data_IF_460509033767
#
_entry.id   IF_460509033767
#
_cell.length_a   1.000
_cell.length_b   1.000
_cell.length_c   1.000
_cell.angle_alpha   90.00
_cell.angle_beta   90.00
_cell.angle_gamma   90.00
#
_symmetry.space_group_name_H-M   'P 1'
#
loop_
_entity.id
_entity.type
_entity.pdbx_description
1 polymer ?
#
# COMPACT_ATOMS: atom_id res chain seq x y z
N UNK A 1 -2.25 -29.56 -40.08
CA UNK A 1 -1.60 -30.31 -40.87
C UNK A 1 -1.35 -31.73 -40.50
N UNK A 2 -0.03 -31.45 -39.56
CA UNK A 2 0.21 -33.15 -38.99
C UNK A 2 -0.42 -33.79 -37.72
N UNK A 3 -1.40 -33.17 -37.15
CA UNK A 3 -2.08 -33.79 -35.83
C UNK A 3 -2.77 -35.54 -36.70
N UNK A 4 -3.58 -34.82 -37.81
CA UNK A 4 -4.09 -36.19 -38.29
C UNK A 4 -3.22 -37.56 -38.84
N UNK A 5 -1.96 -37.28 -39.66
CA UNK A 5 -1.16 -37.98 -40.24
C UNK A 5 -0.76 -38.58 -38.80
N UNK A 6 -0.17 -37.83 -37.74
CA UNK A 6 0.65 -38.69 -36.65
C UNK A 6 -0.42 -39.30 -36.05
N UNK A 7 -1.46 -39.10 -35.68
CA UNK A 7 -2.44 -39.95 -34.95
C UNK A 7 -2.56 -41.32 -36.08
N UNK A 8 -2.64 -41.09 -37.35
CA UNK A 8 -2.56 -42.24 -38.18
C UNK A 8 -1.62 -43.12 -37.70
N UNK A 9 -0.60 -42.65 -37.83
CA UNK A 9 0.90 -42.88 -38.14
C UNK A 9 0.85 -44.08 -36.63
N UNK A 10 0.55 -43.27 -35.43
CA UNK A 10 0.52 -43.62 -34.27
C UNK A 10 -0.45 -44.98 -33.88
N UNK A 11 -1.58 -45.22 -34.85
CA UNK A 11 -2.73 -46.34 -34.18
C UNK A 11 -2.35 -46.96 -35.56
N UNK A 12 -2.27 -46.81 -36.62
CA UNK A 12 -2.36 -48.26 -37.37
C UNK A 12 -1.77 -49.43 -37.16
N UNK A 13 -1.10 -50.03 -36.30
CA UNK A 13 -0.54 -51.08 -35.55
C UNK A 13 -1.42 -51.55 -34.42
N UNK A 14 -2.29 -50.61 -33.71
CA UNK A 14 -2.97 -51.35 -32.65
C UNK A 14 -4.53 -51.00 -33.03
N UNK A 15 -4.81 -49.64 -33.66
CA UNK A 15 -6.31 -49.41 -33.98
C UNK A 15 -6.17 -49.07 -35.58
N UNK A 16 -6.45 -49.97 -36.17
CA UNK A 16 -6.68 -50.16 -37.75
C UNK A 16 -7.59 -49.09 -38.42
N UNK A 17 -8.63 -49.80 -37.92
CA UNK A 17 -9.72 -48.74 -37.61
C UNK A 17 -10.45 -47.39 -38.06
N UNK A 18 -9.67 -46.66 -36.98
CA UNK A 18 -9.55 -45.42 -36.20
C UNK A 18 -8.01 -44.55 -36.97
N UNK A 19 -7.06 -45.66 -37.82
CA UNK A 19 -5.77 -45.06 -38.61
C UNK A 19 -6.73 -44.64 -39.95
N UNK A 20 -7.57 -45.49 -40.39
CA UNK A 20 -7.96 -44.74 -41.38
C UNK A 20 -9.06 -43.86 -41.52
N UNK A 21 -9.73 -43.78 -40.93
CA UNK A 21 -10.53 -42.35 -40.27
C UNK A 21 -9.78 -41.43 -40.52
N UNK A 22 -8.61 -41.57 -39.23
CA UNK A 22 -7.39 -40.27 -39.52
C UNK A 22 -6.39 -39.75 -40.85
N UNK A 23 -6.25 -41.03 -41.62
CA UNK A 23 -5.60 -40.51 -42.92
C UNK A 23 -6.55 -39.75 -43.76
N UNK A 24 -8.05 -40.78 -43.69
CA UNK A 24 -9.38 -40.02 -44.57
C UNK A 24 -9.19 -38.58 -44.34
N UNK A 25 -9.43 -37.93 -43.24
CA UNK A 25 -9.20 -36.72 -42.58
C UNK A 25 -7.98 -36.03 -42.99
N UNK A 26 -7.25 -36.24 -42.66
CA UNK A 26 -5.52 -36.41 -43.58
C UNK A 26 -6.02 -35.14 -44.72
N UNK A 27 -6.23 -36.38 -45.27
CA UNK A 27 -6.78 -36.39 -47.46
C UNK A 27 -7.28 -35.22 -47.15
N UNK A 28 -8.38 -34.99 -46.64
CA UNK A 28 -9.69 -34.12 -46.81
C UNK A 28 -9.04 -32.66 -46.23
N UNK A 29 -8.72 -32.52 -45.55
CA UNK A 29 -7.68 -31.30 -45.03
C UNK A 29 -6.75 -31.14 -45.86
N UNK A 30 -5.69 -32.07 -46.50
CA UNK A 30 -4.70 -31.70 -47.37
C UNK A 30 -5.62 -31.16 -48.69
N UNK A 31 -6.36 -31.76 -49.15
CA UNK A 31 -6.83 -31.36 -50.13
C UNK A 31 -7.69 -29.77 -50.40
N UNK A 32 -7.77 -29.22 -49.02
CA UNK A 32 -8.51 -27.94 -49.02
C UNK A 32 -7.29 -27.26 -48.75
N UNK A 33 -5.89 -27.20 -48.91
CA UNK A 33 -4.51 -26.56 -48.19
C UNK A 33 -4.11 -26.31 -49.53
N UNK A 34 -4.01 -24.52 -49.62
CA UNK A 34 -3.68 -24.00 -50.85
C UNK A 34 -2.01 -24.11 -51.44
N UNK A 35 -0.89 -24.55 -50.53
CA UNK A 35 0.43 -24.98 -50.62
C UNK A 35 0.79 -26.71 -51.15
N UNK A 36 -0.72 -27.63 -51.21
CA UNK A 36 -0.36 -28.85 -51.23
C UNK A 36 0.61 -29.04 -52.65
N UNK A 37 1.09 -29.76 -52.63
CA UNK A 37 2.09 -30.20 -53.27
C UNK A 37 1.78 -32.01 -54.04
N UNK A 38 2.17 -32.05 -55.31
CA UNK A 38 1.96 -33.26 -55.91
C UNK A 38 2.46 -34.31 -54.63
N UNK A 39 3.56 -34.32 -54.83
CA UNK A 39 4.19 -35.26 -54.32
C UNK A 39 4.10 -35.69 -52.96
N UNK A 40 3.79 -34.87 -51.84
CA UNK A 40 3.15 -34.98 -50.92
C UNK A 40 1.55 -35.45 -50.91
N UNK A 41 0.40 -35.45 -51.96
CA UNK A 41 -0.62 -35.62 -51.86
C UNK A 41 0.02 -37.13 -52.58
N UNK A 42 0.34 -37.45 -53.03
CA UNK A 42 0.73 -39.18 -53.41
C UNK A 42 1.50 -39.37 -51.98
N UNK A 43 2.13 -39.05 -51.01
CA UNK A 43 2.97 -39.69 -50.20
C UNK A 43 1.45 -39.96 -49.40
N UNK A 44 0.68 -39.28 -49.23
CA UNK A 44 -0.58 -39.20 -48.34
C UNK A 44 -1.61 -40.44 -48.78
N UNK A 45 -1.69 -40.76 -50.16
CA UNK A 45 -2.64 -41.66 -51.18
C UNK A 45 -2.09 -42.75 -50.58
N UNK A 46 -0.47 -43.03 -50.84
CA UNK A 46 -0.05 -44.37 -50.44
C UNK A 46 -0.01 -44.59 -48.75
N UNK A 47 0.48 -43.72 -48.05
CA UNK A 47 -0.02 -44.02 -46.74
C UNK A 47 -1.78 -44.72 -46.31
N UNK A 48 -2.42 -44.05 -47.18
CA UNK A 48 -3.87 -44.58 -47.22
C UNK A 48 -4.27 -46.01 -47.62
N UNK A 49 -3.10 -46.55 -48.43
CA UNK A 49 -2.66 -48.00 -49.35
C UNK A 49 -2.51 -48.55 -47.94
N UNK A 50 -1.30 -48.08 -47.48
CA UNK A 50 -0.42 -49.24 -46.25
C UNK A 50 -1.83 -49.48 -44.81
N UNK A 51 -2.25 -48.10 -44.57
CA UNK A 51 -3.20 -48.20 -44.08
C UNK A 51 -4.58 -49.20 -44.39
N UNK A 52 -5.07 -49.77 -45.56
CA UNK A 52 -6.00 -50.21 -46.19
C UNK A 52 -5.60 -51.94 -45.96
N UNK A 53 -4.02 -52.08 -46.58
CA UNK A 53 -3.22 -53.21 -45.68
C UNK A 53 -3.46 -53.51 -44.64
N UNK A 54 -3.55 -52.72 -43.51
CA UNK A 54 -3.52 -53.26 -42.10
C UNK A 54 -4.89 -53.31 -42.14
N UNK A 55 -6.13 -53.08 -42.47
CA UNK A 55 -7.41 -53.39 -42.34
C UNK A 55 -7.46 -54.25 -43.30
N UNK A 56 -7.11 -55.61 -44.06
CA UNK A 56 -7.32 -56.58 -44.80
C UNK A 56 -7.61 -56.14 -45.97
N UNK A 57 -7.69 -55.27 -46.30
CA UNK A 57 -8.28 -54.40 -47.91
C UNK A 57 -7.07 -53.94 -48.90
N UNK A 58 -6.10 -55.07 -49.13
CA UNK A 58 -4.67 -55.41 -50.37
C UNK A 58 -5.10 -54.82 -51.83
N UNK A 59 -6.47 -55.89 -51.95
CA UNK A 59 -7.00 -55.11 -53.00
C UNK A 59 -7.49 -53.91 -53.66
N UNK A 60 -7.72 -53.21 -52.37
CA UNK A 60 -8.03 -51.66 -52.58
C UNK A 60 -6.81 -50.96 -52.65
N UNK A 61 -6.34 -51.21 -51.90
CA UNK A 61 -4.81 -50.90 -51.83
C UNK A 61 -3.74 -50.55 -52.75
N UNK A 62 -3.88 -51.79 -53.28
CA UNK A 62 -2.88 -52.38 -54.92
C UNK A 62 -3.64 -51.59 -55.87
N UNK A 63 -4.71 -51.57 -56.20
CA UNK A 63 -5.62 -50.83 -57.19
C UNK A 63 -5.56 -49.15 -56.69
N UNK A 64 -4.94 -48.51 -55.87
CA UNK A 64 -5.17 -47.25 -55.64
C UNK A 64 -3.70 -47.02 -55.94
N UNK A 65 -2.46 -47.50 -55.08
CA UNK A 65 -1.31 -47.49 -56.23
C UNK A 65 -1.07 -47.56 -57.41
N UNK A 66 -1.74 -47.90 -58.22
CA UNK A 66 -1.91 -48.77 -59.30
C UNK A 66 -2.41 -47.57 -60.15
N UNK A 67 -3.08 -46.93 -60.18
CA UNK A 67 -3.95 -45.88 -60.24
C UNK A 67 -2.96 -44.84 -60.10
N UNK A 68 -2.50 -44.39 -59.21
CA UNK A 68 -1.48 -43.23 -58.74
C UNK A 68 -0.24 -43.15 -59.75
N UNK A 69 -0.03 -44.41 -60.18
CA UNK A 69 1.09 -44.81 -60.91
C UNK A 69 1.38 -44.02 -62.47
N UNK A 70 0.42 -43.88 -63.71
CA UNK A 70 0.55 -43.16 -64.27
C UNK A 70 1.28 -42.12 -64.17
N UNK A 71 0.56 -41.07 -63.28
CA UNK A 71 0.46 -39.68 -62.98
C UNK A 71 1.73 -39.31 -62.18
N UNK A 72 2.70 -40.41 -61.50
CA UNK A 72 3.76 -40.26 -61.01
C UNK A 72 5.22 -40.29 -61.69
N UNK A 73 4.73 -41.62 -63.09
CA UNK A 73 5.77 -40.95 -64.32
C UNK A 73 5.74 -40.04 -64.97
N UNK A 74 4.51 -39.57 -65.28
CA UNK A 74 4.36 -38.29 -66.04
C UNK A 74 4.69 -37.33 -65.36
N UNK A 75 5.24 -36.89 -63.75
CA UNK A 75 5.51 -36.09 -63.29
C UNK A 75 7.05 -35.94 -63.74
N UNK A 76 8.29 -37.26 -64.02
CA UNK A 76 9.39 -37.53 -63.89
C UNK A 76 10.30 -37.75 -62.65
N UNK A 77 9.34 -37.54 -61.51
CA UNK A 77 10.22 -37.54 -60.64
C UNK A 77 10.59 -39.18 -60.02
N UNK A 78 12.02 -39.44 -60.52
CA UNK A 78 12.29 -40.82 -59.92
C UNK A 78 12.19 -41.66 -58.48
N UNK A 79 12.62 -40.73 -57.72
CA UNK A 79 12.18 -40.71 -56.48
C UNK A 79 11.15 -41.22 -55.57
N UNK A 80 9.98 -40.83 -56.33
CA UNK A 80 8.57 -40.66 -56.14
C UNK A 80 7.83 -41.59 -56.58
N UNK A 81 8.44 -41.99 -58.46
CA UNK A 81 7.98 -43.36 -59.00
C UNK A 81 8.81 -44.54 -57.86
N UNK A 82 10.09 -44.71 -57.89
CA UNK A 82 10.44 -45.53 -56.75
C UNK A 82 9.63 -45.84 -55.91
N UNK A 83 9.23 -44.98 -54.71
CA UNK A 83 8.86 -45.00 -53.77
C UNK A 83 6.78 -45.70 -53.99
N UNK A 84 5.92 -45.46 -54.99
CA UNK A 84 4.85 -45.85 -55.43
C UNK A 84 5.62 -48.09 -56.25
N UNK A 85 6.35 -47.76 -56.33
CA UNK A 85 6.65 -49.13 -56.72
C UNK A 85 7.16 -50.43 -55.71
N UNK A 86 7.60 -49.29 -54.53
CA UNK A 86 7.94 -50.07 -53.28
C UNK A 86 6.24 -50.15 -52.89
N UNK A 87 5.46 -49.47 -52.47
CA UNK A 87 4.31 -49.50 -52.02
C UNK A 87 3.54 -51.09 -52.84
N UNK A 88 3.45 -50.89 -54.16
CA UNK A 88 3.37 -52.05 -54.72
C UNK A 88 3.66 -52.80 -54.80
N UNK A 89 4.73 -52.97 -54.64
CA UNK A 89 5.95 -54.69 -54.30
C UNK A 89 5.36 -54.93 -52.71
N UNK A 90 4.85 -54.12 -52.00
CA UNK A 90 4.45 -54.77 -50.41
C UNK A 90 3.07 -55.36 -51.09
N UNK A 91 2.18 -54.21 -51.30
CA UNK A 91 0.82 -54.98 -51.40
C UNK A 91 0.59 -56.21 -52.07
N UNK A 92 1.94 -56.21 -53.63
CA UNK A 92 1.09 -57.20 -54.08
C UNK A 92 1.62 -58.22 -53.17
N UNK A 93 2.93 -58.47 -52.46
CA UNK A 93 3.02 -59.56 -51.52
C UNK A 93 1.87 -60.51 -50.37
N UNK A 94 1.35 -59.18 -49.80
CA UNK A 94 0.14 -59.15 -49.33
C UNK A 94 -0.83 -60.01 -50.21
N UNK A 95 -1.32 -59.70 -51.02
CA UNK A 95 -2.22 -59.80 -51.95
C UNK A 95 -1.52 -61.74 -52.20
N UNK A 96 -0.45 -62.22 -52.52
CA UNK A 96 -0.10 -63.31 -52.50
C UNK A 96 0.63 -63.60 -54.06
N UNK A 97 0.25 -62.39 -54.79
CA UNK A 97 0.97 -62.25 -56.19
C UNK A 97 2.64 -61.95 -56.18
N UNK A 98 3.45 -63.13 -55.91
CA UNK A 98 4.86 -63.31 -55.20
C UNK A 98 5.70 -62.78 -56.84
N UNK A 99 5.27 -63.09 -57.84
CA UNK A 99 5.89 -62.72 -59.26
C UNK A 99 5.92 -60.99 -59.58
N UNK A 100 4.73 -60.32 -59.23
CA UNK A 100 4.53 -59.03 -59.70
C UNK A 100 5.08 -58.24 -58.46
N UNK A 101 4.76 -58.96 -56.86
CA UNK A 101 5.70 -58.31 -56.47
C UNK A 101 7.32 -58.09 -56.16
N UNK A 102 7.87 -58.98 -56.92
CA UNK A 102 9.38 -59.36 -57.13
C UNK A 102 9.45 -58.34 -58.47
N UNK A 103 8.34 -58.18 -59.76
CA UNK A 103 9.00 -57.30 -60.72
C UNK A 103 8.85 -55.84 -60.17
N UNK A 104 7.36 -55.37 -59.27
CA UNK A 104 7.81 -54.32 -58.52
C UNK A 104 9.02 -53.85 -57.52
N UNK A 105 9.31 -54.66 -56.97
CA UNK A 105 10.37 -54.43 -56.44
C UNK A 105 12.08 -54.21 -57.27
N UNK A 106 12.27 -55.13 -58.16
CA UNK A 106 12.93 -54.50 -59.25
C UNK A 106 13.00 -53.11 -59.71
N UNK A 107 11.19 -52.93 -59.96
CA UNK A 107 11.74 -51.76 -60.62
C UNK A 107 11.56 -50.27 -59.72
N UNK A 108 11.19 -50.28 -58.42
CA UNK A 108 11.56 -49.48 -57.03
C UNK A 108 13.02 -49.33 -56.90
N UNK A 109 13.81 -50.42 -57.25
CA UNK A 109 15.17 -50.54 -57.07
C UNK A 109 16.01 -49.70 -58.28
N UNK A 110 15.35 -49.56 -59.48
CA UNK A 110 16.25 -49.33 -61.04
C UNK A 110 15.50 -47.80 -60.64
N UNK A 111 14.91 -47.54 -60.40
CA UNK A 111 14.26 -45.93 -60.11
C UNK A 111 14.60 -45.02 -58.84
N UNK A 112 15.44 -45.98 -58.01
CA UNK A 112 15.99 -45.49 -56.52
C UNK A 112 17.40 -44.54 -57.05
N UNK A 113 16.86 -43.07 -57.20
CA UNK A 113 18.21 -42.44 -57.35
C UNK A 113 19.39 -42.59 -56.75
N UNK A 114 19.38 -43.23 -55.33
CA UNK A 114 20.84 -43.69 -54.66
C UNK A 114 20.29 -45.14 -54.30
N UNK A 115 21.47 -45.56 -53.78
CA UNK A 115 21.71 -47.15 -53.39
C UNK A 115 20.80 -47.21 -51.84
N UNK A 116 19.74 -47.34 -52.35
CA UNK A 116 19.07 -47.82 -50.63
C UNK A 116 18.74 -49.25 -50.07
N UNK A 117 19.67 -49.26 -48.78
CA UNK A 117 19.66 -50.57 -48.18
C UNK A 117 18.67 -51.19 -47.99
N UNK A 118 17.33 -50.39 -47.53
CA UNK A 118 15.91 -51.02 -47.52
C UNK A 118 15.32 -51.63 -49.02
N UNK A 119 15.59 -50.72 -49.77
CA UNK A 119 15.18 -51.44 -51.17
C UNK A 119 15.86 -52.65 -51.52
N UNK A 120 16.70 -52.50 -51.77
CA UNK A 120 17.67 -53.82 -51.78
C UNK A 120 17.48 -54.76 -51.06
N UNK A 121 16.88 -54.91 -49.76
CA UNK A 121 16.55 -55.77 -49.07
C UNK A 121 15.11 -55.92 -49.03
N UNK A 122 14.06 -55.27 -49.67
CA UNK A 122 13.03 -55.87 -49.86
C UNK A 122 12.63 -56.58 -51.10
N UNK A 123 14.18 -56.11 -52.20
CA UNK A 123 14.01 -56.95 -53.51
C UNK A 123 14.82 -58.50 -53.30
N UNK A 124 15.65 -58.15 -52.62
CA UNK A 124 16.33 -59.76 -51.68
C UNK A 124 14.88 -60.81 -50.96
N UNK A 125 14.15 -60.01 -50.41
CA UNK A 125 12.92 -60.40 -49.79
C UNK A 125 11.66 -60.75 -50.65
N UNK A 126 11.40 -60.17 -51.60
CA UNK A 126 10.76 -60.85 -52.99
C UNK A 126 10.92 -62.13 -53.57
N UNK A 127 12.58 -62.17 -54.09
CA UNK A 127 13.31 -63.10 -54.46
C UNK A 127 12.88 -64.21 -53.22
N UNK A 128 13.28 -64.42 -51.99
CA UNK A 128 13.03 -65.25 -51.15
C UNK A 128 11.70 -65.68 -51.24
N UNK A 129 10.54 -65.28 -51.30
CA UNK A 129 9.42 -65.07 -51.30
C UNK A 129 8.98 -65.85 -51.96
N UNK A 130 9.34 -65.69 -53.29
CA UNK A 130 9.37 -66.45 -54.67
C UNK A 130 10.05 -68.16 -54.71
N UNK A 131 10.88 -68.30 -53.72
CA UNK A 131 11.76 -69.13 -53.52
C UNK A 131 12.91 -69.21 -54.38
N UNK A 132 13.57 -67.88 -54.94
CA UNK A 132 14.79 -67.93 -56.03
C UNK A 132 15.94 -67.45 -54.66
N UNK A 133 16.46 -68.70 -53.53
CA UNK A 133 17.25 -68.16 -52.66
C UNK A 133 18.47 -67.54 -53.40
N UNK A 134 18.95 -68.18 -54.76
CA UNK A 134 20.25 -67.84 -55.12
C UNK A 134 20.51 -66.16 -55.51
N UNK A 135 19.29 -65.61 -55.94
CA UNK A 135 19.20 -64.78 -56.22
C UNK A 135 18.51 -63.91 -55.06
N UNK A 136 18.78 -64.40 -54.31
CA UNK A 136 17.95 -63.23 -52.64
C UNK A 136 19.75 -63.44 -51.96
N UNK A 137 20.30 -64.34 -51.73
CA UNK A 137 21.80 -64.93 -51.24
C UNK A 137 22.45 -63.66 -52.16
N UNK A 138 22.83 -63.41 -53.37
CA UNK A 138 23.41 -62.70 -54.06
C UNK A 138 23.12 -60.75 -53.92
N UNK A 139 21.92 -60.96 -53.07
CA UNK A 139 21.76 -59.54 -53.07
C UNK A 139 22.06 -59.03 -51.79
N UNK A 140 21.92 -60.10 -50.59
CA UNK A 140 21.82 -60.15 -49.37
C UNK A 140 23.73 -59.93 -49.05
N UNK A 141 24.29 -60.55 -50.22
CA UNK A 141 25.94 -60.48 -50.12
C UNK A 141 26.78 -59.03 -50.35
N UNK A 142 25.76 -57.86 -51.35
CA UNK A 142 25.92 -57.00 -51.87
C UNK A 142 25.38 -55.94 -50.38
N UNK A 143 24.97 -55.97 -49.41
CA UNK A 143 24.50 -55.04 -48.16
C UNK A 143 25.22 -55.14 -47.41
N UNK A 144 26.82 -54.56 -46.95
CA UNK A 144 27.42 -53.92 -46.71
C UNK A 144 26.94 -52.61 -45.59
N UNK A 145 26.47 -52.82 -44.97
CA UNK A 145 25.70 -52.10 -43.58
C UNK A 145 26.24 -52.29 -42.06
N UNK A 146 26.28 -51.49 -41.60
CA UNK A 146 26.35 -51.72 -40.09
C UNK A 146 25.32 -51.01 -39.26
N UNK A 147 23.82 -51.24 -40.31
CA UNK A 147 22.30 -50.48 -39.24
C UNK A 147 21.91 -51.96 -39.04
N UNK A 148 21.61 -51.82 -37.67
CA UNK A 148 20.91 -53.14 -36.63
C UNK A 148 20.02 -54.22 -37.22
N UNK A 149 19.16 -53.17 -37.94
CA UNK A 149 17.99 -53.10 -38.68
C UNK A 149 18.24 -53.93 -40.17
N UNK A 150 18.82 -53.48 -40.95
CA UNK A 150 18.97 -54.08 -42.10
C UNK A 150 19.94 -55.35 -41.53
N UNK A 151 21.30 -55.41 -41.05
CA UNK A 151 21.76 -56.92 -40.44
C UNK A 151 21.29 -58.12 -40.20
N UNK A 152 19.89 -57.24 -39.09
CA UNK A 152 19.18 -58.36 -38.43
C UNK A 152 18.58 -59.07 -39.70
N UNK A 153 17.65 -58.38 -40.53
CA UNK A 153 16.94 -59.51 -41.80
C UNK A 153 17.67 -59.72 -42.62
N UNK A 154 19.25 -59.67 -42.75
CA UNK A 154 20.12 -60.06 -43.81
C UNK A 154 20.07 -61.55 -43.17
N UNK A 155 20.45 -61.80 -41.74
CA UNK A 155 20.33 -63.17 -41.41
C UNK A 155 19.71 -63.81 -41.35
N UNK A 156 18.25 -62.93 -40.61
CA UNK A 156 17.18 -63.92 -40.99
C UNK A 156 16.37 -64.68 -42.08
N UNK A 157 16.97 -63.19 -43.09
CA UNK A 157 16.73 -64.54 -44.68
C UNK A 157 17.85 -65.60 -44.80
N UNK A 158 18.38 -65.08 -44.19
CA UNK A 158 20.10 -66.53 -44.60
C UNK A 158 19.87 -67.89 -43.73
N UNK A 159 19.20 -67.47 -42.83
CA UNK A 159 18.42 -68.66 -41.81
C UNK A 159 17.34 -69.02 -42.23
N UNK A 160 16.49 -68.78 -42.85
CA UNK A 160 15.18 -69.48 -43.40
C UNK A 160 15.82 -69.73 -45.01
N UNK A 161 16.30 -69.09 -45.90
CA UNK A 161 17.16 -69.87 -46.97
C UNK A 161 18.04 -71.41 -46.29
N UNK A 162 18.61 -71.45 -45.23
CA UNK A 162 19.77 -72.57 -44.94
C UNK A 162 18.55 -73.50 -44.45
N UNK A 163 17.96 -73.01 -43.82
CA UNK A 163 16.83 -74.25 -43.28
C UNK A 163 15.97 -74.87 -44.50
N UNK A 164 15.52 -73.83 -45.89
CA UNK A 164 14.84 -75.00 -46.45
C UNK A 164 15.98 -75.42 -47.61
N UNK A 165 17.28 -75.40 -47.53
CA UNK A 165 18.39 -76.17 -47.90
C UNK A 165 18.78 -77.08 -46.79
N UNK A 166 17.92 -77.66 -45.92
CA UNK A 166 18.25 -78.65 -44.94
C UNK A 166 20.16 -78.39 -44.45
N UNK A 167 20.56 -77.21 -44.57
CA UNK A 167 21.91 -76.84 -44.31
C UNK A 167 22.29 -76.84 -42.64
N UNK A 168 22.12 -77.91 -41.93
CA UNK A 168 21.92 -77.81 -40.37
C UNK A 168 23.48 -76.75 -39.54
N UNK A 169 24.58 -76.64 -40.13
CA UNK A 169 25.61 -76.04 -40.01
C UNK A 169 25.26 -74.67 -39.61
N UNK A 170 24.35 -74.25 -40.77
CA UNK A 170 24.71 -72.71 -41.19
C UNK A 170 23.16 -71.92 -40.62
N UNK A 171 22.11 -72.97 -40.53
CA UNK A 171 20.74 -72.64 -39.54
C UNK A 171 21.41 -71.85 -38.07
N UNK A 172 22.01 -72.90 -37.64
CA UNK A 172 22.54 -72.02 -36.24
C UNK A 172 23.06 -71.02 -35.89
N UNK A 173 24.57 -70.78 -36.39
CA UNK A 173 25.25 -69.49 -36.47
C UNK A 173 24.23 -68.36 -37.29
N UNK A 174 23.56 -68.52 -38.54
CA UNK A 174 21.99 -67.20 -38.70
C UNK A 174 21.32 -67.00 -37.83
N UNK A 175 20.74 -68.30 -37.20
CA UNK A 175 19.68 -67.76 -35.63
C UNK A 175 20.57 -67.19 -34.78
N UNK A 176 21.45 -67.72 -34.51
CA UNK A 176 22.33 -66.83 -33.46
C UNK A 176 22.91 -65.51 -33.52
N UNK A 177 22.82 -65.32 -35.63
CA UNK A 177 23.54 -63.76 -35.02
C UNK A 177 22.14 -63.03 -35.72
N UNK A 178 21.49 -63.59 -35.79
CA UNK A 178 19.89 -62.69 -36.00
C UNK A 178 19.46 -62.14 -34.83
N UNK A 179 19.54 -63.59 -33.97
CA UNK A 179 19.15 -62.80 -32.04
C UNK A 179 19.56 -62.23 -31.58
N UNK A 180 21.43 -61.84 -31.48
CA UNK A 180 22.35 -61.33 -31.14
C UNK A 180 22.20 -59.34 -31.48
N UNK A 181 21.77 -59.49 -33.48
CA UNK A 181 21.43 -58.20 -33.58
C UNK A 181 19.94 -57.68 -32.82
N UNK A 182 19.07 -58.64 -32.88
CA UNK A 182 17.85 -58.64 -32.19
C UNK A 182 17.33 -57.78 -30.85
N UNK A 183 18.46 -58.70 -30.33
CA UNK A 183 18.73 -58.27 -28.93
C UNK A 183 19.18 -57.08 -28.49
N UNK A 184 20.22 -56.16 -29.40
CA UNK A 184 20.80 -55.43 -29.40
C UNK A 184 20.07 -54.08 -29.77
N UNK A 185 19.03 -54.24 -30.90
CA UNK A 185 17.97 -53.67 -31.01
C UNK A 185 17.16 -52.93 -29.88
N UNK A 186 16.45 -54.17 -29.03
CA UNK A 186 16.02 -53.99 -28.19
C UNK A 186 16.21 -53.23 -27.11
N UNK A 187 17.65 -53.38 -26.72
CA UNK A 187 18.55 -52.82 -26.08
C UNK A 187 18.88 -51.56 -26.14
N UNK A 188 18.84 -50.86 -27.58
CA UNK A 188 19.16 -50.00 -27.54
C UNK A 188 18.14 -48.77 -27.66
N UNK A 189 16.85 -49.41 -27.99
CA UNK A 189 15.13 -49.17 -27.99
C UNK A 189 14.84 -48.48 -26.66
N UNK A 190 15.34 -49.39 -25.96
CA UNK A 190 14.80 -49.49 -24.10
C UNK A 190 15.87 -48.16 -23.70
N UNK A 191 16.61 -48.28 -23.99
CA UNK A 191 17.84 -47.53 -23.45
C UNK A 191 16.94 -45.52 -24.18
N UNK A 192 17.04 -45.34 -25.43
CA UNK A 192 16.39 -44.72 -25.80
C UNK A 192 15.06 -43.65 -24.93
N UNK A 193 14.03 -45.00 -24.47
CA UNK A 193 13.30 -44.93 -23.82
C UNK A 193 13.55 -44.20 -22.40
N UNK A 194 14.64 -45.00 -21.82
CA UNK A 194 15.21 -44.36 -20.29
C UNK A 194 15.43 -43.53 -20.71
N UNK A 195 16.12 -42.53 -21.41
CA UNK A 195 17.07 -41.61 -21.84
C UNK A 195 15.67 -40.47 -22.06
N UNK A 196 14.64 -40.89 -22.96
CA UNK A 196 13.63 -39.36 -23.29
C UNK A 196 12.73 -39.71 -21.98
N UNK A 197 12.41 -40.61 -21.39
CA UNK A 197 11.77 -40.65 -20.02
C UNK A 197 12.65 -39.87 -18.38
N UNK A 198 14.03 -40.29 -18.48
CA UNK A 198 15.22 -39.39 -17.69
C UNK A 198 14.78 -37.94 -17.97
N UNK A 199 14.87 -37.35 -18.95
CA UNK A 199 14.71 -35.68 -20.07
C UNK A 199 13.55 -35.52 -19.43
N UNK A 200 12.43 -35.88 -19.81
CA UNK A 200 10.98 -35.13 -19.47
C UNK A 200 10.45 -34.94 -18.18
N UNK A 201 11.61 -36.52 -17.02
CA UNK A 201 11.08 -36.10 -15.45
C UNK A 201 11.97 -34.61 -15.07
N UNK A 202 13.61 -34.81 -15.58
CA UNK A 202 14.28 -33.93 -15.14
C UNK A 202 14.02 -32.44 -15.87
N UNK A 203 12.87 -32.23 -17.19
CA UNK A 203 12.53 -31.22 -17.21
C UNK A 203 10.91 -30.53 -16.76
N UNK A 204 10.36 -31.88 -16.30
CA UNK A 204 8.90 -31.61 -14.87
C UNK A 204 10.04 -31.40 -13.89
N UNK A 205 10.64 -31.83 -12.89
CA UNK A 205 11.38 -31.95 -12.11
C UNK A 205 12.17 -30.03 -11.79
N UNK A 206 13.15 -29.37 -13.20
CA UNK A 206 13.37 -27.82 -13.37
C UNK A 206 12.23 -26.78 -13.50
N UNK A 207 11.01 -27.31 -13.74
CA UNK A 207 10.01 -26.14 -13.96
C UNK A 207 9.47 -26.44 -11.95
N UNK A 208 9.47 -27.32 -11.90
CA UNK A 208 9.01 -27.64 -10.21
C UNK A 208 9.76 -26.74 -9.25
N UNK A 209 10.93 -26.41 -9.76
CA UNK A 209 12.38 -25.83 -9.35
C UNK A 209 12.00 -24.60 -9.15
N UNK A 210 11.68 -23.77 -10.43
CA UNK A 210 11.99 -23.07 -11.12
C UNK A 210 10.75 -22.31 -10.67
N UNK A 211 9.31 -22.77 -10.59
CA UNK A 211 8.25 -22.44 -9.86
C UNK A 211 8.54 -22.19 -8.20
N UNK A 212 9.14 -23.32 -7.79
CA UNK A 212 8.87 -23.18 -5.93
C UNK A 212 10.00 -21.55 -5.74
N UNK A 213 11.31 -21.48 -6.50
CA UNK A 213 11.98 -20.42 -6.29
C UNK A 213 10.84 -18.89 -6.63
N UNK A 214 9.76 -18.88 -7.96
CA UNK A 214 9.50 -17.92 -8.13
C UNK A 214 8.22 -17.73 -7.01
N UNK A 215 7.33 -18.79 -6.54
CA UNK A 215 6.69 -18.45 -5.40
C UNK A 215 7.36 -18.07 -4.53
N UNK A 216 9.13 -18.44 -3.80
CA UNK A 216 9.31 -17.81 -2.58
C UNK A 216 9.62 -16.31 -3.05
N UNK A 217 10.40 -16.07 -4.20
CA UNK A 217 10.68 -14.44 -4.13
C UNK A 217 9.50 -13.65 -4.47
N UNK A 218 8.06 -14.20 -4.73
CA UNK A 218 6.53 -13.22 -4.48
C UNK A 218 6.43 -13.35 -2.60
N UNK A 219 6.68 -14.62 -2.01
CA UNK A 219 6.02 -13.92 -0.35
C UNK A 219 7.24 -13.40 -0.18
N UNK A 220 8.56 -13.33 -0.31
CA UNK A 220 9.26 -12.47 0.27
C UNK A 220 9.10 -11.03 -0.31
N UNK A 221 8.55 -10.65 -1.37
CA UNK A 221 8.57 -8.90 -1.60
C UNK A 221 6.89 -8.65 -0.77
N UNK A 222 5.92 -9.73 -0.74
CA UNK A 222 4.97 -9.44 -0.02
C UNK A 222 4.97 -9.43 1.24
N UNK A 223 5.70 -9.94 2.12
CA UNK A 223 6.23 -9.31 3.10
C UNK A 223 6.62 -8.08 3.73
N UNK A 224 7.95 -7.78 2.38
CA UNK A 224 8.35 -6.65 2.53
C UNK A 224 7.74 -5.46 2.21
N UNK A 225 6.60 -5.51 1.32
CA UNK A 225 5.43 -4.20 1.23
C UNK A 225 4.74 -4.51 2.46
N UNK A 226 4.60 -5.46 3.15
CA UNK A 226 3.60 -5.22 4.56
C UNK A 226 4.60 -4.53 6.08
N UNK A 227 5.74 -5.14 5.38
CA UNK A 227 6.58 -4.19 6.51
C UNK A 227 6.88 -2.70 6.41
N UNK A 228 6.83 -2.94 4.98
CA UNK A 228 7.05 -0.69 4.72
C UNK A 228 5.57 0.21 5.06
N UNK A 229 4.51 -0.41 4.62
CA UNK A 229 3.57 -0.11 5.30
C UNK A 229 3.08 -0.22 6.82
N UNK A 230 3.53 -1.03 7.56
CA UNK A 230 3.49 -0.64 8.80
C UNK A 230 4.31 0.12 9.52
N UNK A 231 5.86 0.57 8.80
CA UNK A 231 6.35 1.52 9.39
C UNK A 231 5.59 2.59 9.06
N UNK A 232 5.30 3.31 7.59
CA UNK A 232 4.55 4.40 7.24
C UNK A 232 3.01 4.33 7.86
N UNK A 233 2.38 3.31 8.79
CA UNK A 233 1.57 3.81 9.67
C UNK A 233 1.86 4.32 10.75
N UNK A 234 3.00 3.61 11.14
CA UNK A 234 3.21 4.03 12.58
C UNK A 234 3.52 5.26 12.66
N UNK A 235 4.43 5.84 11.42
CA UNK A 235 5.17 7.32 11.36
C UNK A 235 3.39 8.38 11.17
N UNK A 236 2.58 8.01 10.74
CA UNK A 236 1.29 8.33 10.03
C UNK A 236 0.67 8.75 11.45
N UNK A 237 0.39 7.79 12.68
CA UNK A 237 0.02 8.00 13.64
C UNK A 237 0.74 8.78 14.90
N UNK A 238 1.89 8.58 14.43
CA UNK A 238 3.08 9.15 15.49
C UNK A 238 2.48 10.95 14.78
N UNK A 239 2.73 11.26 13.99
CA UNK A 239 2.83 12.62 13.06
C UNK A 239 1.37 13.29 13.80
N UNK A 240 0.04 12.33 13.76
CA UNK A 240 -1.02 13.20 13.97
C UNK A 240 -1.06 13.01 15.36
N UNK A 241 -1.07 11.80 16.39
CA UNK A 241 -0.81 12.11 18.25
C UNK A 241 -0.04 13.53 18.43
N UNK A 242 1.05 13.57 17.49
CA UNK A 242 2.18 14.76 17.99
C UNK A 242 1.33 16.19 17.42
N UNK A 243 0.51 16.49 16.57
CA UNK A 243 -0.15 17.21 16.14
C UNK A 243 -1.75 17.66 16.86
N UNK A 244 -2.46 16.37 17.39
CA UNK A 244 -3.16 16.57 18.62
C UNK A 244 -2.76 17.25 19.84
N UNK A 245 -1.64 16.56 20.17
CA UNK A 245 -1.24 17.41 21.34
C UNK A 245 -0.52 18.92 21.50
N UNK A 246 -0.09 19.07 20.37
CA UNK A 246 0.48 20.39 20.45
C UNK A 246 -1.00 21.22 20.10
N UNK A 247 -2.19 20.89 19.26
CA UNK A 247 -3.50 21.28 19.61
C UNK A 247 -3.88 21.82 20.61
N UNK A 248 -4.20 20.53 21.31
CA UNK A 248 -4.46 20.16 22.79
C UNK A 248 -3.60 21.22 23.44
N UNK A 249 -2.11 21.16 23.82
CA UNK A 249 -1.12 22.49 24.51
C UNK A 249 -2.07 23.65 24.50
N UNK A 250 -2.11 23.90 23.04
CA UNK A 250 -2.26 25.24 22.58
C UNK A 250 -3.87 25.81 23.16
N UNK A 251 -4.43 25.07 23.09
CA UNK A 251 -6.00 25.68 23.74
C UNK A 251 -6.01 25.42 25.10
N UNK A 252 -5.14 24.65 26.17
CA UNK A 252 -4.82 24.46 27.37
C UNK A 252 -4.44 26.11 27.87
N UNK A 253 -3.34 26.76 26.94
CA UNK A 253 -2.49 27.46 27.44
C UNK A 253 -3.21 28.81 26.89
N UNK A 254 -4.51 28.55 25.68
CA UNK A 254 -5.33 29.78 25.95
C UNK A 254 -6.28 30.19 27.03
N UNK A 255 -6.83 28.75 27.60
CA UNK A 255 -8.04 28.55 28.24
C UNK A 255 -7.29 29.15 29.74
N UNK A 256 -6.32 29.18 29.86
CA UNK A 256 -5.51 29.64 30.96
C UNK A 256 -5.09 30.84 31.64
N UNK A 257 -4.88 31.33 30.17
CA UNK A 257 -4.39 32.70 30.18
C UNK A 257 -6.36 33.57 30.10
N UNK A 258 -7.01 33.01 29.69
CA UNK A 258 -8.82 33.65 29.84
C UNK A 258 -8.99 33.54 31.28
N UNK A 259 -8.72 32.66 32.01
CA UNK A 259 -8.96 32.24 32.81
C UNK A 259 -8.18 33.01 34.33
N UNK A 260 -6.84 33.75 33.32
CA UNK A 260 -5.81 34.40 34.83
C UNK A 260 -6.41 35.96 34.28
N UNK A 261 -6.90 36.30 33.20
CA UNK A 261 -7.35 37.59 33.11
C UNK A 261 -8.72 37.78 33.34
N UNK A 262 -9.25 36.51 33.47
CA UNK A 262 -11.15 37.05 34.10
C UNK A 262 -10.92 37.25 35.67
N UNK A 263 -9.41 36.04 36.41
CA UNK A 263 -9.57 36.74 37.27
C UNK A 263 -8.31 37.93 38.30
N UNK A 264 -7.75 38.61 37.26
CA UNK A 264 -7.43 39.98 37.11
C UNK A 264 -8.38 41.09 37.14
N UNK A 265 -9.24 40.94 36.31
CA UNK A 265 -10.30 41.76 36.58
C UNK A 265 -11.43 41.44 37.31
N UNK A 266 -11.32 40.79 37.98
CA UNK A 266 -12.37 40.19 39.02
C UNK A 266 -11.90 40.74 40.53
N UNK A 267 -10.27 40.76 40.49
CA UNK A 267 -9.30 41.57 41.37
C UNK A 267 -9.41 43.11 41.46
N UNK A 268 -9.34 43.58 40.15
CA UNK A 268 -9.43 44.86 39.88
C UNK A 268 -10.45 45.34 40.41
N UNK A 269 -11.84 44.89 39.99
CA UNK A 269 -13.28 45.02 40.59
C UNK A 269 -12.98 44.84 42.10
N UNK A 270 -12.60 43.99 42.83
CA UNK A 270 -12.81 44.04 44.18
C UNK A 270 -12.04 45.20 44.68
N UNK A 271 -11.05 45.65 44.32
CA UNK A 271 -9.60 46.84 45.02
C UNK A 271 -10.59 47.77 44.93
N UNK A 272 -11.67 47.81 43.34
CA UNK A 272 -12.28 49.47 43.12
C UNK A 272 -13.55 49.86 44.29
N UNK A 273 -14.15 48.22 44.34
CA UNK A 273 -15.28 48.55 45.03
C UNK A 273 -15.03 48.59 47.16
N UNK A 274 -13.61 47.93 47.42
CA UNK A 274 -13.27 48.10 48.93
C UNK A 274 -12.96 49.52 49.04
N UNK A 275 -12.10 50.47 47.78
CA UNK A 275 -11.63 51.66 47.75
C UNK A 275 -13.09 52.39 48.21
N UNK A 276 -13.72 52.30 47.13
CA UNK A 276 -15.11 52.91 47.16
C UNK A 276 -15.84 52.88 49.00
N UNK A 277 -15.75 52.16 49.22
CA UNK A 277 -16.22 51.79 49.99
C UNK A 277 -15.98 52.41 52.01
N UNK A 278 -14.31 52.46 51.38
CA UNK A 278 -13.25 53.19 52.37
C UNK A 278 -13.94 54.29 52.73
N UNK A 279 -13.89 55.32 51.53
CA UNK A 279 -13.93 56.40 50.94
C UNK A 279 -15.46 57.28 51.88
N UNK A 280 -16.74 55.56 51.74
CA UNK A 280 -18.35 56.53 52.38
C UNK A 280 -17.91 56.29 53.56
N UNK A 281 -17.05 55.76 54.21
CA UNK A 281 -16.90 55.42 55.90
C UNK A 281 -16.34 56.33 56.54
N UNK A 282 -15.05 57.05 55.88
CA UNK A 282 -14.49 58.30 55.98
C UNK A 282 -15.46 59.34 55.90
N UNK A 283 -16.27 59.69 55.47
CA UNK A 283 -16.99 60.48 54.94
C UNK A 283 -18.45 60.64 56.31
N UNK A 284 -18.93 59.11 56.54
CA UNK A 284 -19.79 59.13 57.29
C UNK A 284 -19.64 59.40 58.68
N UNK A 285 -18.39 58.95 59.09
CA UNK A 285 -17.37 59.63 60.28
C UNK A 285 -17.32 61.12 60.80
N UNK A 286 -17.00 61.94 60.04
CA UNK A 286 -16.92 63.33 59.61
C UNK A 286 -18.11 63.80 59.92
N UNK A 287 -19.61 63.24 59.14
CA UNK A 287 -20.78 63.58 59.38
C UNK A 287 -21.03 63.27 60.83
N UNK A 288 -21.21 62.41 61.56
CA UNK A 288 -21.60 62.09 62.99
C UNK A 288 -20.80 63.22 63.96
N UNK A 289 -19.33 63.59 63.94
CA UNK A 289 -19.18 63.98 64.86
C UNK A 289 -19.36 65.88 64.41
N UNK A 290 -19.87 65.93 63.40
CA UNK A 290 -20.47 67.57 62.73
C UNK A 290 -21.84 67.23 63.86
N UNK A 291 -22.61 67.05 63.29
CA UNK A 291 -24.25 66.67 64.10
C UNK A 291 -23.99 66.25 65.71
N UNK A 292 -23.15 65.73 66.21
CA UNK A 292 -22.61 65.73 67.55
C UNK A 292 -22.22 67.33 68.18
N UNK A 293 -21.84 67.95 67.49
CA UNK A 293 -21.16 69.17 67.81
C UNK A 293 -22.35 70.33 67.75
N UNK A 294 -23.07 69.83 66.64
CA UNK A 294 -24.58 70.92 66.21
C UNK A 294 -25.26 70.42 67.50
N UNK A 295 -25.84 69.64 67.50
CA UNK A 295 -26.94 68.83 68.83
C UNK A 295 -26.18 69.65 69.79
N UNK A 296 -25.40 69.50 70.47
CA UNK A 296 -24.58 70.40 71.43
C UNK A 296 -24.81 71.20 71.72
N UNK A 297 -24.83 72.35 70.63
CA UNK A 297 -24.85 73.81 70.54
C UNK A 297 -26.70 73.86 70.38
N UNK A 298 -27.15 73.53 70.01
CA UNK A 298 -28.73 73.19 70.19
C UNK A 298 -29.29 73.02 71.65
N UNK A 299 -29.06 72.13 72.24
CA UNK A 299 -28.60 71.72 74.00
C UNK A 299 -28.46 72.94 74.67
N UNK A 300 -27.67 73.37 74.47
CA UNK A 300 -27.18 74.79 75.18
C UNK A 300 -28.12 75.91 74.93
N UNK A 301 -28.47 76.52 73.90
CA UNK A 301 -29.52 77.27 73.58
C UNK A 301 -31.28 77.13 73.71
N UNK A 302 -30.99 76.15 74.46
CA UNK A 302 -32.85 75.47 75.15
C UNK A 302 -32.98 75.59 76.93
N UNK A 303 -31.46 75.47 77.17
CA UNK A 303 -31.20 75.73 79.07
C UNK A 303 -30.97 77.44 79.53
N UNK A 304 -30.75 78.05 78.78
CA UNK A 304 -30.31 79.31 79.06
C UNK A 304 -31.74 80.26 79.35
N UNK A 305 -32.41 80.87 80.70
CA UNK A 305 -33.35 81.18 80.46
C UNK A 305 -32.18 83.27 80.72
N UNK A 306 -32.70 84.09 79.80
CA UNK A 306 -32.61 85.54 80.22
C UNK A 306 -31.14 86.02 79.66
N UNK A 307 -31.91 87.21 78.83
CA UNK A 307 -30.52 88.18 78.03
C UNK A 307 -30.13 87.95 76.68
N UNK A 308 -30.77 88.58 75.71
CA UNK A 308 -30.30 88.73 74.46
C UNK A 308 -29.18 89.11 74.14
N UNK A 309 -27.84 89.07 73.51
CA UNK A 309 -26.89 89.50 72.59
C UNK A 309 -25.50 89.15 72.74
N UNK A 310 -25.14 88.00 73.84
CA UNK A 310 -23.69 87.88 73.59
C UNK A 310 -23.20 86.46 74.71
N UNK A 311 -23.73 85.29 74.94
CA UNK A 311 -23.93 84.03 75.77
C UNK A 311 -22.98 83.45 75.20
N UNK A 312 -21.55 83.21 75.56
CA UNK A 312 -20.41 82.42 75.29
C UNK A 312 -20.55 80.66 75.36
N UNK A 313 -20.38 80.13 74.55
CA UNK A 313 -20.47 78.70 74.94
C UNK A 313 -19.19 78.09 75.28
N UNK A 314 -18.73 77.84 76.24
CA UNK A 314 -17.22 77.53 76.88
C UNK A 314 -17.27 76.14 76.66
N UNK A 315 -16.38 75.71 75.68
CA UNK A 315 -15.84 74.53 75.55
C UNK A 315 -15.27 74.08 76.65
N UNK A 316 -14.84 73.33 77.41
CA UNK A 316 -14.03 72.65 78.13
C UNK A 316 -12.82 71.96 77.74
N UNK A 317 -11.67 71.80 78.13
CA UNK A 317 -10.21 71.64 77.83
C UNK A 317 -10.64 70.26 77.21
N UNK A 318 -11.16 69.37 77.66
CA UNK A 318 -11.66 67.92 77.82
C UNK A 318 -12.22 68.17 76.00
N UNK A 319 -13.03 68.45 75.89
CA UNK A 319 -13.85 68.93 75.04
C UNK A 319 -13.05 69.08 73.83
N UNK A 320 -12.10 69.91 73.94
CA UNK A 320 -11.09 70.35 72.54
C UNK A 320 -10.21 69.48 72.64
N UNK A 321 -9.86 68.32 73.56
CA UNK A 321 -9.08 67.05 73.14
C UNK A 321 -9.42 66.14 72.91
N UNK A 322 -11.38 66.10 73.04
CA UNK A 322 -11.72 64.88 72.38
C UNK A 322 -11.91 65.48 70.47
N UNK A 323 -12.35 66.62 70.42
CA UNK A 323 -12.12 67.51 69.02
C UNK A 323 -10.64 67.42 67.93
N UNK A 324 -9.32 67.00 68.30
CA UNK A 324 -8.62 66.59 68.64
C UNK A 324 -7.94 65.53 68.54
N UNK A 325 -8.40 64.65 69.04
CA UNK A 325 -7.57 63.12 68.72
C UNK A 325 -8.97 62.83 67.80
N UNK A 326 -10.36 62.86 67.74
CA UNK A 326 -10.93 62.39 66.50
C UNK A 326 -10.08 62.93 65.12
N UNK A 327 -9.87 64.17 65.18
CA UNK A 327 -9.58 64.83 64.20
C UNK A 327 -7.78 64.39 63.50
N UNK A 328 -7.55 63.85 64.56
CA UNK A 328 -5.94 63.09 64.55
C UNK A 328 -6.38 61.83 64.12
N UNK A 329 -7.28 61.10 64.35
CA UNK A 329 -7.62 59.38 63.94
C UNK A 329 -8.26 59.14 62.67
N UNK A 330 -9.31 60.27 62.36
CA UNK A 330 -9.90 60.58 61.56
C UNK A 330 -9.56 60.98 60.22
N UNK A 331 -8.88 61.46 60.24
CA UNK A 331 -8.50 62.96 59.46
C UNK A 331 -6.68 62.85 58.99
N UNK A 332 -6.85 61.76 59.12
CA UNK A 332 -4.39 61.49 58.97
C UNK A 332 -4.01 62.27 59.13
N UNK A 333 -4.05 62.22 60.24
CA UNK A 333 -3.35 63.07 61.68
C UNK A 333 -2.95 64.73 61.11
N UNK A 334 -4.46 65.47 61.19
CA UNK A 334 -4.41 66.55 60.62
C UNK A 334 -4.13 67.72 61.49
N UNK A 335 -3.77 67.51 63.39
CA UNK A 335 -3.64 68.10 64.10
C UNK A 335 -2.31 67.90 63.61
N UNK A 336 -1.89 67.12 63.81
CA UNK A 336 -0.23 67.08 64.33
C UNK A 336 0.27 67.55 62.76
N UNK A 337 -0.02 67.84 61.65
CA UNK A 337 -0.14 68.11 60.11
C UNK A 337 -0.01 69.57 60.31
N UNK A 338 -1.01 70.15 61.26
CA UNK A 338 -1.10 71.82 61.55
C UNK A 338 0.08 72.02 62.40
N UNK A 339 0.23 71.46 63.44
CA UNK A 339 1.12 71.86 64.38
C UNK A 339 2.66 71.98 63.84
N UNK A 340 2.69 70.89 63.11
CA UNK A 340 4.53 70.95 62.25
C UNK A 340 4.37 71.79 60.90
N UNK A 341 3.75 72.41 60.29
CA UNK A 341 3.07 73.02 59.51
C UNK A 341 3.52 74.87 59.55
N UNK A 342 2.76 74.86 61.45
CA UNK A 342 2.66 76.47 61.58
C UNK A 342 3.39 76.50 62.47
N UNK A 343 4.28 76.06 63.28
CA UNK A 343 4.70 76.14 64.69
C UNK A 343 4.44 77.50 65.46
N UNK A 344 3.98 78.34 64.69
CA UNK A 344 4.39 79.88 65.29
C UNK A 344 2.69 80.20 65.52
N UNK A 345 1.84 79.41 65.50
CA UNK A 345 0.27 79.64 65.51
C UNK A 345 -0.05 79.90 67.27
N UNK A 346 -1.09 80.43 67.90
CA UNK A 346 -1.62 80.33 68.75
C UNK A 346 -2.60 79.11 68.78
N UNK A 347 -2.69 78.81 70.42
CA UNK A 347 -3.92 77.78 70.83
C UNK A 347 -5.07 78.06 70.16
N UNK A 348 -5.70 79.22 70.33
CA UNK A 348 -6.65 79.71 69.13
C UNK A 348 -6.96 79.58 68.03
N UNK A 349 -5.90 79.33 67.51
CA UNK A 349 -5.96 79.51 66.09
C UNK A 349 -5.55 78.21 65.71
N UNK A 350 -5.19 77.40 66.05
CA UNK A 350 -5.33 75.40 65.83
C UNK A 350 -6.60 75.37 66.56
N UNK A 351 -7.74 75.76 67.04
CA UNK A 351 -8.95 75.20 68.08
C UNK A 351 -9.88 76.34 66.68
N UNK A 352 -9.39 77.24 66.02
CA UNK A 352 -10.41 77.98 64.96
C UNK A 352 -10.37 76.74 63.60
N UNK A 353 -9.33 76.23 63.39
CA UNK A 353 -8.53 75.71 62.13
C UNK A 353 -9.40 74.12 62.13
N UNK A 354 -9.17 73.17 63.43
CA UNK A 354 -10.06 72.55 63.94
C UNK A 354 -11.78 72.23 64.13
N UNK A 355 -12.57 73.37 64.56
CA UNK A 355 -13.69 73.66 63.98
C UNK A 355 -13.91 74.03 62.53
N UNK A 356 -12.99 74.53 61.53
CA UNK A 356 -13.25 74.79 60.36
C UNK A 356 -12.98 73.21 59.70
N UNK A 357 -12.14 72.56 59.67
CA UNK A 357 -11.65 71.48 59.01
C UNK A 357 -13.30 70.31 59.23
N UNK A 358 -14.19 70.24 60.82
CA UNK A 358 -15.24 69.82 60.84
C UNK A 358 -16.79 70.18 60.06
N UNK A 359 -16.59 71.30 59.15
CA UNK A 359 -17.70 71.69 58.25
C UNK A 359 -18.08 72.49 59.08
N UNK A 360 -18.43 73.24 60.32
CA UNK A 360 -19.20 73.79 61.58
C UNK A 360 -20.01 74.99 60.44
N UNK A 361 -21.16 74.92 60.32
CA UNK A 361 -21.33 76.51 60.06
C UNK A 361 -21.60 77.60 60.72
N UNK A 362 -21.08 78.78 59.97
CA UNK A 362 -20.57 80.20 60.57
C UNK A 362 -21.19 80.86 61.66
N UNK A 363 -22.40 79.99 61.86
CA UNK A 363 -23.16 80.64 63.43
C UNK A 363 -23.29 80.05 64.36
N UNK A 364 -22.76 78.66 63.86
CA UNK A 364 -22.40 77.59 65.24
C UNK A 364 -20.73 77.52 65.63
N UNK A 365 -19.98 78.33 64.68
CA UNK A 365 -18.54 78.79 65.03
C UNK A 365 -18.17 80.39 66.04
N UNK A 366 -19.07 80.93 64.91
CA UNK A 366 -19.32 82.13 65.97
C UNK A 366 -19.88 81.88 67.39
N UNK A 367 -21.05 81.08 67.53
CA UNK A 367 -21.11 80.79 69.10
C UNK A 367 -20.18 80.05 70.15
N UNK A 368 -19.48 79.08 69.16
CA UNK A 368 -18.34 78.20 70.16
C UNK A 368 -17.26 79.08 70.56
N UNK A 369 -16.90 79.93 70.05
CA UNK A 369 -15.81 80.82 70.23
C UNK A 369 -16.35 81.97 70.61
N UNK A 370 -17.37 82.38 70.57
CA UNK A 370 -18.21 83.87 71.75
C UNK A 370 -18.04 84.69 70.93
N UNK A 371 -17.85 84.78 69.87
CA UNK A 371 -17.67 86.35 68.62
C UNK A 371 -18.69 86.34 67.63
N UNK A 372 -19.23 87.45 67.44
CA UNK A 372 -20.08 87.89 66.58
C UNK A 372 -19.88 87.23 65.08
N UNK A 373 -20.92 86.33 63.89
CA UNK A 373 -20.77 85.73 62.67
C UNK A 373 -20.09 86.84 61.92
N UNK A 374 -19.93 88.28 61.43
CA UNK A 374 -19.09 88.66 61.23
C UNK A 374 -16.90 88.49 61.39
N UNK A 375 -17.01 88.37 62.59
CA UNK A 375 -16.10 88.23 62.92
C UNK A 375 -15.21 86.89 62.62
N UNK A 376 -15.94 85.91 62.62
CA UNK A 376 -15.41 84.68 61.93
C UNK A 376 -14.99 84.79 60.48
N UNK A 377 -15.29 85.64 59.68
CA UNK A 377 -14.68 86.18 58.30
C UNK A 377 -13.88 87.20 58.50
N UNK A 378 -13.51 87.70 59.51
CA UNK A 378 -12.75 88.93 59.91
C UNK A 378 -11.17 87.41 60.13
N UNK A 379 -11.63 86.90 61.12
CA UNK A 379 -10.56 85.58 61.59
C UNK A 379 -9.91 85.08 60.64
N UNK A 380 -10.82 84.29 59.51
CA UNK A 380 -10.35 84.00 58.70
C UNK A 380 -9.45 84.23 57.59
N UNK A 381 -9.93 85.84 57.42
CA UNK A 381 -8.78 86.36 56.77
C UNK A 381 -7.64 86.81 57.41
N UNK A 382 -7.17 87.27 58.22
CA UNK A 382 -6.23 87.22 59.16
C UNK A 382 -5.05 85.75 59.46
N UNK A 383 -6.12 84.66 59.84
CA UNK A 383 -5.57 83.81 59.57
C UNK A 383 -4.91 83.19 57.95
N UNK A 384 -5.37 83.68 56.75
CA UNK A 384 -5.55 83.18 55.72
C UNK A 384 -3.88 84.42 54.88
N UNK A 385 -3.46 85.14 55.64
CA UNK A 385 -2.54 86.14 55.64
C UNK A 385 -1.17 85.61 56.72
N UNK A 386 -1.67 85.00 57.73
CA UNK A 386 -0.45 84.68 59.24
C UNK A 386 -0.27 83.20 58.25
N UNK A 387 -0.87 82.61 57.44
CA UNK A 387 -0.50 81.12 57.10
C UNK A 387 0.10 81.97 55.24
N UNK A 388 0.40 82.36 55.19
CA UNK A 388 1.07 82.93 53.90
C UNK A 388 -0.04 82.44 52.17
N UNK A 389 -1.18 82.31 52.89
CA UNK A 389 -2.11 81.92 51.78
C UNK A 389 -2.20 82.79 50.29
N UNK A 390 -1.34 83.09 49.37
CA UNK A 390 -1.64 84.20 48.48
C UNK A 390 -2.32 84.32 47.33
N UNK A 391 -2.80 83.40 47.01
CA UNK A 391 -4.26 82.80 46.23
C UNK A 391 -5.35 83.19 46.49
N UNK A 392 -6.12 84.50 46.23
CA UNK A 392 -7.44 84.99 46.64
C UNK A 392 -8.54 84.03 46.63
N UNK A 393 -8.46 83.39 45.75
CA UNK A 393 -9.36 82.59 45.37
C UNK A 393 -9.85 81.20 45.93
N UNK A 394 -8.52 80.72 46.53
CA UNK A 394 -8.78 79.57 47.99
C UNK A 394 -9.32 80.00 49.10
N UNK A 395 -10.24 79.43 49.85
CA UNK A 395 -10.79 79.52 50.79
C UNK A 395 -10.09 79.36 51.80
N UNK A 396 -10.20 79.44 53.47
CA UNK A 396 -9.16 78.93 54.33
C UNK A 396 -9.81 77.72 54.46
N UNK A 397 -10.67 77.54 54.52
CA UNK A 397 -11.80 76.09 54.38
C UNK A 397 -11.28 75.28 53.44
N UNK A 398 -11.22 75.73 52.03
CA UNK A 398 -10.66 74.56 50.77
C UNK A 398 -9.45 74.36 51.03
N UNK A 399 -8.67 75.80 51.61
CA UNK A 399 -7.25 74.97 51.61
C UNK A 399 -7.01 73.70 53.18
N UNK A 400 -7.52 73.67 54.16
CA UNK A 400 -7.53 73.33 55.21
C UNK A 400 -8.07 71.56 54.41
N UNK A 401 -8.94 71.39 53.98
CA UNK A 401 -9.24 70.45 53.08
C UNK A 401 -8.05 69.92 52.39
N UNK A 402 -6.99 70.39 51.51
CA UNK A 402 -6.30 69.57 50.97
C UNK A 402 -4.80 69.76 51.58
N UNK A 403 -5.07 69.98 52.90
CA UNK A 403 -3.92 69.98 54.12
C UNK A 403 -4.08 68.32 54.79
N UNK A 404 -5.19 67.30 54.60
CA UNK A 404 -5.82 66.32 55.01
C UNK A 404 -5.36 65.45 54.35
#
# INVERSE_FOLDING_TARGET
>A
MYGPQKLSTLSHWYAPHQSLQYIDKALSLYAAYSQATFTNRIHLQLAKGENLVYNGRCKEALRLAEHLLPSVLQQGDSALVSNVYQDLSVFSLVDSNKVQARDYAQLSYRYAPVRNEHKLLALANSYFELGEDAACLRILDTLQTKKMSVVYNVFKLRHYIAVRQNSHNLVMNYADSAYTYLEKMYANTMLEKDRHYAESLRKGTALAQAQAQSSQQFYIIVVLIILVVSVVFVAIMVYNNKKKQQKLAFENTQTKLQYEANLLKESQRMEAERHQLELKHKDVQLDMMRQFLIRKIELFNKFSPSDKSSAKILLEELEWQEIEAFLENAENHFVSKLHKRFPLLDLSDYRFMMLLRLDLPSKSLARILGVNEGTIRHKSYMLKQRLEITDKSVSLRQYLVNLS
#
